data_IF_243289414548
#
_entry.id   IF_243289414548
#
_cell.length_a   1.000
_cell.length_b   1.000
_cell.length_c   1.000
_cell.angle_alpha   90.00
_cell.angle_beta   90.00
_cell.angle_gamma   90.00
#
_symmetry.space_group_name_H-M   'P 1'
#
loop_
_entity.id
_entity.type
_entity.pdbx_description
1 polymer ?
#
# COMPACT_ATOMS: atom_id res chain seq x y z
N UNK A 1 -98.68 27.28 2.88
CA UNK A 1 -97.79 26.49 3.12
C UNK A 1 -97.71 25.76 1.19
N UNK A 2 -96.50 26.09 0.47
CA UNK A 2 -96.04 25.79 -0.58
C UNK A 2 -95.63 24.37 -0.93
N UNK A 3 -95.31 23.73 -1.63
CA UNK A 3 -95.61 23.28 -3.39
C UNK A 3 -96.35 22.27 -4.07
N UNK A 4 -96.96 22.29 -4.62
CA UNK A 4 -95.87 21.29 -6.59
C UNK A 4 -95.04 20.60 -6.47
N UNK A 5 -95.66 19.14 -7.03
CA UNK A 5 -95.51 18.83 -8.36
C UNK A 5 -94.35 18.74 -8.55
N UNK A 6 -93.72 17.39 -9.34
CA UNK A 6 -92.91 16.68 -10.29
C UNK A 6 -91.38 16.99 -10.41
N UNK A 7 -90.81 15.78 -10.92
CA UNK A 7 -90.53 15.10 -11.96
C UNK A 7 -89.52 14.00 -11.65
N UNK A 8 -89.60 12.61 -13.39
CA UNK A 8 -89.05 11.86 -13.29
C UNK A 8 -87.24 11.80 -13.32
N UNK A 9 -86.59 11.16 -12.65
CA UNK A 9 -85.26 10.63 -13.40
C UNK A 9 -84.67 9.33 -13.83
N UNK A 10 -84.62 9.30 -15.18
CA UNK A 10 -83.99 8.44 -16.17
C UNK A 10 -82.26 7.94 -15.25
N UNK A 11 -82.12 6.30 -15.52
CA UNK A 11 -81.05 6.20 -15.11
C UNK A 11 -80.17 6.04 -16.44
N UNK A 12 -78.98 6.66 -16.56
CA UNK A 12 -78.17 6.68 -17.35
C UNK A 12 -77.00 5.93 -16.63
N UNK A 13 -76.26 4.65 -16.89
CA UNK A 13 -74.88 3.70 -16.76
C UNK A 13 -74.12 4.08 -17.60
N UNK A 14 -73.03 5.03 -16.97
CA UNK A 14 -71.77 6.04 -17.57
C UNK A 14 -70.43 4.45 -17.36
N UNK A 15 -69.91 4.11 -18.54
CA UNK A 15 -68.73 3.02 -18.65
C UNK A 15 -68.00 3.73 -18.71
N UNK A 16 -67.09 4.19 -17.18
CA UNK A 16 -65.65 4.61 -17.65
C UNK A 16 -64.61 3.95 -17.67
N UNK A 17 -64.09 4.07 -19.21
CA UNK A 17 -62.75 3.35 -19.36
C UNK A 17 -61.47 3.79 -18.89
N UNK A 18 -60.93 3.42 -17.65
CA UNK A 18 -59.44 4.03 -17.75
C UNK A 18 -58.43 4.04 -18.60
N UNK A 19 -58.06 4.21 -18.95
CA UNK A 19 -56.53 4.22 -19.72
C UNK A 19 -55.81 4.35 -19.04
N UNK A 20 -54.87 3.25 -18.91
CA UNK A 20 -53.51 3.03 -17.44
C UNK A 20 -52.79 3.47 -18.39
N UNK A 21 -52.06 4.84 -18.39
CA UNK A 21 -50.53 4.96 -19.17
C UNK A 21 -49.75 4.36 -18.21
N UNK A 22 -49.06 3.24 -18.74
CA UNK A 22 -48.17 2.78 -18.33
C UNK A 22 -46.46 3.23 -18.18
N UNK A 23 -46.07 4.16 -16.99
CA UNK A 23 -44.86 4.54 -16.82
C UNK A 23 -43.96 2.91 -16.53
N UNK A 24 -43.31 2.90 -17.78
CA UNK A 24 -42.28 1.58 -17.56
C UNK A 24 -41.12 2.22 -16.76
N UNK A 25 -40.90 2.39 -15.73
CA UNK A 25 -39.94 2.65 -14.85
C UNK A 25 -38.68 2.02 -15.39
N UNK A 26 -37.79 2.29 -15.81
CA UNK A 26 -36.67 2.08 -16.45
C UNK A 26 -35.96 1.69 -14.86
N UNK A 27 -35.43 0.20 -14.72
CA UNK A 27 -34.65 0.12 -13.57
C UNK A 27 -32.83 0.45 -13.80
N UNK A 28 -32.69 1.25 -12.76
CA UNK A 28 -30.89 1.85 -13.32
C UNK A 28 -30.20 0.48 -13.42
N UNK A 29 -29.85 0.41 -14.66
CA UNK A 29 -28.64 -0.61 -14.91
C UNK A 29 -27.58 -0.78 -13.71
N UNK A 30 -27.89 -2.08 -13.04
CA UNK A 30 -27.01 -2.33 -11.71
C UNK A 30 -25.85 -3.47 -12.55
N UNK A 31 -24.49 -3.11 -13.29
CA UNK A 31 -24.19 -3.81 -13.99
C UNK A 31 -22.93 -3.98 -14.26
N UNK A 32 -22.38 -2.11 -13.60
CA UNK A 32 -20.78 -1.94 -13.85
C UNK A 32 -20.14 -2.24 -12.50
N UNK A 33 -19.57 -3.37 -12.18
CA UNK A 33 -18.53 -3.42 -11.14
C UNK A 33 -17.75 -2.53 -11.34
N UNK A 34 -17.13 -1.73 -10.22
CA UNK A 34 -15.96 -0.90 -9.88
C UNK A 34 -14.70 -2.02 -10.99
N UNK A 35 -14.31 -1.45 -12.37
CA UNK A 35 -12.74 -2.62 -12.35
C UNK A 35 -11.91 -1.65 -11.46
N UNK A 36 -11.31 -2.64 -10.96
CA UNK A 36 -10.49 -2.51 -9.76
C UNK A 36 -9.11 -2.33 -10.39
N UNK A 37 -8.43 -0.80 -10.63
CA UNK A 37 -8.07 -0.45 -11.01
C UNK A 37 -6.59 -1.49 -10.51
N UNK A 38 -5.92 -2.13 -11.40
CA UNK A 38 -4.50 -2.81 -11.26
C UNK A 38 -3.59 -1.05 -10.69
N UNK A 39 -3.08 -1.35 -9.57
CA UNK A 39 -2.05 0.15 -9.27
C UNK A 39 -0.92 0.22 -9.98
N UNK A 40 -0.82 1.50 -11.13
CA UNK A 40 0.49 1.51 -12.01
C UNK A 40 1.31 2.56 -11.30
N UNK A 41 0.86 3.82 -10.65
CA UNK A 41 1.58 4.93 -10.32
C UNK A 41 1.88 5.03 -8.96
N UNK A 42 3.25 4.33 -8.48
CA UNK A 42 3.56 4.45 -6.90
C UNK A 42 4.58 5.36 -6.76
N UNK A 43 4.24 5.75 -5.70
CA UNK A 43 5.38 6.93 -4.69
C UNK A 43 5.72 6.34 -3.74
N UNK A 44 7.03 6.36 -3.49
CA UNK A 44 7.75 6.18 -1.89
C UNK A 44 8.26 7.47 -1.66
N UNK A 45 8.03 7.50 -0.38
CA UNK A 45 8.13 8.50 0.81
C UNK A 45 8.87 8.52 1.83
N UNK A 46 10.19 8.42 1.69
CA UNK A 46 10.98 7.84 2.91
C UNK A 46 12.81 8.56 2.80
N UNK A 47 13.63 7.79 3.39
CA UNK A 47 14.98 8.66 3.62
C UNK A 47 15.88 7.62 3.09
N UNK A 48 16.69 7.17 3.38
CA UNK A 48 18.25 6.16 3.08
C UNK A 48 17.71 4.93 3.10
N UNK A 49 17.07 4.41 3.82
CA UNK A 49 16.20 3.00 3.47
C UNK A 49 15.74 2.62 2.23
N UNK A 50 15.37 4.32 1.48
CA UNK A 50 14.14 3.74 0.44
C UNK A 50 15.90 4.19 -1.17
N UNK A 51 16.25 5.56 -0.90
CA UNK A 51 17.36 5.48 -1.54
C UNK A 51 18.40 5.02 -1.86
N UNK A 52 19.11 4.31 -1.12
CA UNK A 52 19.96 3.71 -0.95
C UNK A 52 20.62 2.45 -1.89
N UNK A 53 21.39 1.81 -2.58
CA UNK A 53 22.08 1.14 -3.30
C UNK A 53 20.88 1.37 -4.63
N UNK A 54 20.63 2.91 -5.36
CA UNK A 54 19.87 2.76 -6.38
C UNK A 54 18.36 3.11 -6.30
N UNK A 55 18.01 2.79 -5.07
CA UNK A 55 16.56 3.09 -4.60
C UNK A 55 15.35 2.52 -4.91
N UNK A 56 14.69 1.50 -3.90
CA UNK A 56 13.27 0.89 -4.31
C UNK A 56 12.37 1.33 -5.09
N UNK A 57 12.15 2.36 -5.52
CA UNK A 57 11.21 2.92 -6.60
C UNK A 57 12.34 2.76 -7.77
N UNK A 58 13.26 2.71 -8.37
CA UNK A 58 13.62 2.30 -9.52
C UNK A 58 14.06 0.86 -9.29
N UNK A 59 14.49 0.35 -8.17
CA UNK A 59 14.36 -1.11 -8.25
C UNK A 59 12.92 -1.74 -8.80
N UNK A 60 11.79 -1.13 -8.26
CA UNK A 60 10.36 -1.81 -8.56
C UNK A 60 9.72 -1.16 -10.05
N UNK A 61 10.94 -0.11 -10.16
CA UNK A 61 10.62 -0.26 -12.11
C UNK A 61 11.08 -1.11 -13.09
N UNK A 62 12.49 -1.54 -12.50
CA UNK A 62 13.31 -2.49 -13.06
C UNK A 62 12.51 -3.84 -13.42
N UNK A 63 12.17 -4.32 -12.03
CA UNK A 63 11.24 -5.30 -11.64
C UNK A 63 9.70 -5.73 -12.46
N UNK A 64 9.50 -4.59 -12.35
CA UNK A 64 8.02 -4.39 -13.46
C UNK A 64 8.39 -4.51 -14.87
N UNK A 65 9.52 -4.01 -15.13
CA UNK A 65 9.54 -4.14 -16.92
C UNK A 65 10.15 -5.31 -17.27
N UNK A 66 10.94 -5.98 -16.00
CA UNK A 66 11.52 -7.59 -16.45
C UNK A 66 10.47 -8.39 -16.17
N UNK A 67 9.69 -8.35 -15.60
CA UNK A 67 8.20 -9.41 -15.88
C UNK A 67 7.70 -9.51 -16.92
N UNK A 68 6.70 -10.71 -17.45
CA UNK A 68 6.63 -11.02 -18.66
C UNK A 68 5.05 -11.89 -18.43
N UNK A 69 3.87 -10.98 -18.71
CA UNK A 69 4.32 -9.70 -18.94
C UNK A 69 4.69 -8.64 -17.71
N UNK A 70 4.92 -7.73 -18.53
CA UNK A 70 5.26 -6.47 -17.64
C UNK A 70 4.44 -5.93 -16.59
N UNK A 71 4.55 -5.48 -15.15
CA UNK A 71 3.73 -5.24 -14.40
C UNK A 71 2.97 -3.72 -14.68
N UNK A 72 3.66 -3.19 -15.44
CA UNK A 72 3.35 -1.84 -15.77
C UNK A 72 3.24 -0.67 -14.76
N UNK A 73 4.15 -0.85 -13.91
CA UNK A 73 4.53 0.09 -12.85
C UNK A 73 5.08 1.31 -13.00
N UNK A 74 4.84 2.88 -12.64
CA UNK A 74 5.42 3.95 -12.89
C UNK A 74 5.72 4.26 -11.54
N UNK A 75 6.94 4.75 -10.83
CA UNK A 75 7.47 5.04 -9.86
C UNK A 75 8.18 6.09 -9.58
N UNK A 76 7.95 6.87 -8.42
CA UNK A 76 8.63 8.07 -7.99
C UNK A 76 9.11 8.16 -6.76
N UNK A 77 9.74 8.80 -6.21
CA UNK A 77 10.19 8.93 -4.84
C UNK A 77 10.46 10.53 -4.53
N UNK A 78 10.01 11.21 -3.49
CA UNK A 78 10.12 12.30 -2.45
C UNK A 78 11.47 11.43 -1.60
N UNK A 79 12.60 11.98 -1.30
CA UNK A 79 13.35 11.24 -0.22
C UNK A 79 14.15 12.25 0.39
N UNK A 80 14.63 12.07 1.92
CA UNK A 80 15.76 13.04 2.38
C UNK A 80 16.34 11.70 3.40
N UNK A 81 17.66 12.23 3.37
CA UNK A 81 18.40 11.16 4.42
C UNK A 81 18.33 11.77 5.80
N UNK A 82 18.22 10.16 6.65
CA UNK A 82 17.62 10.23 8.14
C UNK A 82 16.54 11.39 8.56
N UNK A 83 15.59 10.75 7.77
CA UNK A 83 14.12 11.66 7.62
C UNK A 83 13.11 10.15 7.92
N UNK A 84 12.97 10.78 9.03
CA UNK A 84 11.67 10.22 9.76
C UNK A 84 10.53 10.54 8.97
N UNK A 85 8.80 10.56 9.32
CA UNK A 85 7.33 10.77 8.99
C UNK A 85 7.70 12.41 9.33
N UNK A 86 8.09 12.91 10.37
CA UNK A 86 7.68 14.15 11.15
C UNK A 86 8.50 14.57 9.92
N UNK A 87 10.26 14.99 9.33
CA UNK A 87 10.80 15.11 8.97
C UNK A 87 10.67 15.54 7.42
N UNK A 88 10.27 14.37 6.71
CA UNK A 88 9.46 14.10 5.23
C UNK A 88 8.25 15.43 5.05
N UNK A 89 7.01 14.90 6.70
CA UNK A 89 5.90 16.21 6.36
C UNK A 89 6.16 17.66 6.84
N UNK A 90 7.37 17.48 7.71
CA UNK A 90 7.20 19.42 7.81
C UNK A 90 8.75 19.90 6.81
N UNK A 91 9.37 18.96 5.91
CA UNK A 91 10.72 19.69 5.51
C UNK A 91 11.19 18.96 4.29
N UNK A 92 9.68 18.72 3.37
CA UNK A 92 9.89 18.30 1.98
C UNK A 92 9.26 18.61 1.65
N UNK A 93 8.59 17.99 0.15
CA UNK A 93 7.17 18.54 -0.71
C UNK A 93 6.88 17.29 -0.82
N UNK A 94 6.65 16.12 0.27
CA UNK A 94 5.97 15.05 0.31
C UNK A 94 4.43 14.97 0.13
N UNK A 95 3.86 15.87 1.02
CA UNK A 95 2.35 16.16 1.25
C UNK A 95 2.15 16.92 -0.06
N UNK A 96 2.65 18.05 -0.90
CA UNK A 96 2.56 18.38 -2.09
C UNK A 96 2.24 17.38 -3.01
N UNK A 97 3.85 16.70 -3.71
CA UNK A 97 3.59 15.54 -3.91
C UNK A 97 2.75 13.98 -4.33
N UNK A 98 2.46 14.49 -2.83
CA UNK A 98 1.06 13.33 -2.60
C UNK A 98 -0.19 13.62 -3.44
N UNK A 99 -0.68 15.61 -3.09
CA UNK A 99 -1.68 15.89 -3.12
C UNK A 99 -1.71 16.47 -4.92
N UNK A 100 -0.87 15.76 -5.64
CA UNK A 100 -1.20 16.30 -7.51
C UNK A 100 -0.03 15.37 -8.16
N UNK A 101 0.07 14.37 -7.39
CA UNK A 101 0.76 13.62 -8.50
C UNK A 101 0.40 12.19 -8.84
N UNK A 102 -1.28 12.59 -8.62
CA UNK A 102 -2.39 11.24 -8.80
C UNK A 102 -1.48 9.87 -8.76
N UNK A 103 -1.27 9.47 -7.88
CA UNK A 103 -0.49 8.02 -7.31
C UNK A 103 -1.57 7.31 -7.28
N UNK A 104 -1.46 5.78 -7.56
CA UNK A 104 -2.34 4.93 -6.94
C UNK A 104 -2.35 4.32 -6.06
N UNK A 105 -0.86 4.43 -5.11
CA UNK A 105 -0.48 3.78 -4.12
C UNK A 105 1.07 4.56 -3.74
N UNK A 106 0.84 4.90 -2.18
CA UNK A 106 1.64 5.76 -2.06
C UNK A 106 2.39 4.88 -0.89
N UNK A 107 4.00 4.40 -0.98
CA UNK A 107 4.49 4.20 0.15
C UNK A 107 5.18 4.96 1.51
N UNK A 108 5.04 5.02 2.65
CA UNK A 108 5.30 5.88 3.43
C UNK A 108 6.18 4.87 4.67
N UNK A 109 7.56 5.47 4.53
CA UNK A 109 8.67 4.70 5.25
C UNK A 109 9.35 5.45 6.48
N UNK A 110 8.83 4.74 7.58
CA UNK A 110 8.98 5.17 8.41
C UNK A 110 10.44 5.03 9.09
N UNK A 111 11.39 5.78 10.01
CA UNK A 111 12.73 5.27 10.41
C UNK A 111 12.74 5.75 12.17
N UNK A 112 11.83 4.66 12.38
CA UNK A 112 11.44 4.61 14.00
C UNK A 112 12.28 4.93 15.09
N UNK A 113 13.37 4.63 14.81
CA UNK A 113 14.98 4.90 15.94
C UNK A 113 15.07 6.52 15.62
N UNK A 114 15.10 7.00 14.32
CA UNK A 114 15.74 8.49 13.57
C UNK A 114 14.67 9.86 14.76
N UNK A 115 13.77 8.96 15.60
CA UNK A 115 12.26 9.48 16.39
C UNK A 115 11.61 8.78 17.02
N UNK A 116 10.48 8.88 17.37
CA UNK A 116 9.82 8.28 18.32
C UNK A 116 8.60 7.93 18.41
N UNK A 117 7.94 6.95 19.25
CA UNK A 117 6.50 6.43 18.69
C UNK A 117 5.60 7.16 18.91
N UNK A 118 5.44 8.49 19.56
CA UNK A 118 4.40 9.36 19.15
C UNK A 118 4.43 10.35 18.23
N UNK A 119 5.45 10.50 17.54
CA UNK A 119 5.77 11.49 16.33
C UNK A 119 5.52 10.10 15.20
N UNK A 120 5.79 9.05 15.66
CA UNK A 120 5.54 8.21 14.32
C UNK A 120 3.65 8.15 14.11
N UNK A 121 3.08 7.68 15.36
CA UNK A 121 1.53 7.71 15.52
C UNK A 121 1.10 9.15 15.00
N UNK A 122 1.43 10.35 15.56
CA UNK A 122 0.78 11.65 14.42
C UNK A 122 1.16 11.71 13.21
N UNK A 123 2.57 11.66 12.82
CA UNK A 123 2.09 11.45 10.99
C UNK A 123 2.16 10.10 10.69
N UNK A 124 1.87 8.88 11.15
CA UNK A 124 1.57 8.48 10.10
C UNK A 124 -0.01 8.53 10.07
N UNK A 125 -0.82 9.13 10.87
CA UNK A 125 -2.32 9.51 10.75
C UNK A 125 -2.17 10.42 9.79
N UNK A 126 -1.61 11.94 9.58
CA UNK A 126 -1.46 12.60 9.11
C UNK A 126 -1.04 12.25 7.63
N UNK A 127 -0.41 11.12 7.35
CA UNK A 127 0.32 10.72 5.70
C UNK A 127 -0.84 10.23 5.05
N UNK A 128 -1.50 9.09 6.00
CA UNK A 128 -2.08 8.39 5.81
C UNK A 128 -3.80 8.72 5.22
N UNK A 129 -3.99 9.96 6.13
CA UNK A 129 -5.20 10.59 5.50
C UNK A 129 -4.85 11.54 4.38
N UNK A 130 -3.57 12.22 4.12
CA UNK A 130 -3.66 13.12 3.10
C UNK A 130 -3.26 12.44 1.77
N UNK A 131 -3.16 10.68 1.78
CA UNK A 131 -2.58 10.07 0.75
C UNK A 131 -4.60 9.47 0.14
N UNK A 132 -5.43 9.26 1.32
CA UNK A 132 -6.67 9.18 1.14
C UNK A 132 -7.56 10.30 0.70
N UNK A 133 -7.43 11.31 1.03
CA UNK A 133 -8.37 11.99 0.75
C UNK A 133 -7.94 12.63 -1.22
N UNK A 134 -6.72 12.17 -1.65
CA UNK A 134 -6.47 11.99 -3.25
C UNK A 134 -6.87 10.75 -3.71
N UNK A 135 -7.97 9.69 -3.15
CA UNK A 135 -8.30 8.24 -3.28
C UNK A 135 -7.28 7.28 -3.63
N UNK A 136 -6.13 7.71 -3.02
CA UNK A 136 -4.69 6.95 -3.42
C UNK A 136 -4.84 5.78 -1.96
N UNK A 137 -4.23 4.33 -2.17
CA UNK A 137 -3.97 3.85 -1.04
C UNK A 137 -2.56 3.93 -0.36
N UNK A 138 -2.50 3.61 1.05
CA UNK A 138 -1.58 4.48 1.44
C UNK A 138 -1.02 2.93 2.06
N UNK A 139 0.51 2.49 2.09
CA UNK A 139 1.05 1.87 2.32
C UNK A 139 2.38 1.81 3.54
N UNK A 140 2.23 1.56 4.80
CA UNK A 140 3.42 1.80 5.85
C UNK A 140 4.44 1.03 5.56
N UNK A 141 5.62 1.33 5.55
CA UNK A 141 7.18 0.67 5.15
C UNK A 141 7.53 0.34 6.59
N UNK A 142 7.37 -0.72 7.66
CA UNK A 142 8.28 -1.07 8.61
C UNK A 142 9.25 -1.20 8.56
N UNK A 143 10.41 -0.39 8.58
CA UNK A 143 12.06 -0.27 8.35
C UNK A 143 12.32 -1.20 9.67
N UNK A 144 13.73 -1.03 10.02
CA UNK A 144 13.83 -1.82 11.23
C UNK A 144 15.26 -1.63 12.41
N UNK A 145 15.38 -1.97 13.50
CA UNK A 145 16.20 -1.23 14.59
C UNK A 145 17.83 -1.62 13.47
N UNK A 146 18.77 -0.50 14.14
CA UNK A 146 19.80 -0.71 14.01
C UNK A 146 20.79 0.13 15.11
N UNK A 147 22.22 -0.31 15.28
CA UNK A 147 23.37 -0.72 16.45
C UNK A 147 23.48 0.98 16.43
N UNK A 148 23.00 1.89 15.86
CA UNK A 148 24.25 2.94 15.77
C UNK A 148 23.41 4.18 16.91
N UNK A 149 21.61 4.05 17.06
CA UNK A 149 20.59 4.32 17.55
C UNK A 149 19.99 3.73 18.92
N UNK A 150 19.78 2.40 19.01
CA UNK A 150 19.53 1.43 19.23
C UNK A 150 18.67 1.41 20.91
N UNK A 151 17.83 2.32 20.74
CA UNK A 151 17.23 2.55 21.89
C UNK A 151 15.78 2.22 21.67
N UNK A 152 15.34 1.63 20.36
CA UNK A 152 14.07 1.04 20.53
C UNK A 152 14.57 -0.44 19.81
N UNK A 153 13.96 -1.54 20.15
CA UNK A 153 14.26 -2.81 19.59
C UNK A 153 12.83 -3.01 18.36
N UNK A 154 13.17 -3.77 17.47
CA UNK A 154 12.73 -4.37 16.64
C UNK A 154 10.97 -4.91 16.82
N UNK A 155 10.93 -5.50 18.23
CA UNK A 155 9.71 -5.53 18.61
C UNK A 155 8.82 -4.39 18.99
N UNK A 156 9.23 -3.19 19.39
CA UNK A 156 8.54 -2.41 19.90
C UNK A 156 8.43 -1.59 18.21
N UNK A 157 9.40 -1.87 17.16
CA UNK A 157 8.47 -1.33 15.90
C UNK A 157 7.31 -1.64 15.66
N UNK A 158 7.64 -3.13 15.76
CA UNK A 158 6.10 -4.48 14.93
C UNK A 158 4.99 -3.74 15.55
N UNK A 159 5.38 -3.84 17.25
CA UNK A 159 4.24 -2.94 17.88
C UNK A 159 3.71 -1.77 17.61
N UNK A 160 4.23 -1.19 17.23
CA UNK A 160 4.03 0.09 17.31
C UNK A 160 3.08 0.61 15.81
N UNK A 161 3.78 -0.35 14.54
CA UNK A 161 3.18 -0.80 13.41
C UNK A 161 1.51 -1.34 13.44
N UNK A 162 2.08 -2.10 14.47
CA UNK A 162 0.46 -3.06 14.18
C UNK A 162 -0.76 -2.39 14.67
N UNK A 163 -0.33 -1.70 15.98
CA UNK A 163 -1.14 -0.13 16.66
C UNK A 163 -1.46 0.37 15.13
N UNK A 164 -0.84 1.06 14.48
CA UNK A 164 -1.23 2.72 13.11
C UNK A 164 -1.72 1.12 12.34
N UNK A 165 -1.77 0.31 12.30
CA UNK A 165 -2.76 -0.49 10.98
C UNK A 165 -3.82 -0.85 11.80
N UNK A 166 -4.13 -1.23 13.00
CA UNK A 166 -5.25 -1.61 13.54
C UNK A 166 -6.02 -0.28 13.76
N UNK A 167 -5.35 0.95 14.06
CA UNK A 167 -6.25 2.24 14.49
C UNK A 167 -6.72 2.55 12.77
N UNK A 168 -5.62 2.36 11.72
CA UNK A 168 -5.78 3.29 10.59
C UNK A 168 -6.61 2.46 9.72
N UNK A 169 -6.60 1.21 9.71
CA UNK A 169 -6.79 0.36 8.99
C UNK A 169 -6.18 0.48 7.91
N UNK A 170 -4.62 0.30 7.77
CA UNK A 170 -3.60 0.83 6.73
C UNK A 170 -2.98 -1.00 6.60
N UNK A 171 -2.26 -0.79 5.42
CA UNK A 171 -1.69 -2.14 5.28
C UNK A 171 -0.07 -1.74 5.62
N UNK A 172 0.76 -2.23 6.01
CA UNK A 172 1.91 -2.52 6.40
C UNK A 172 3.14 -3.59 5.35
N UNK A 173 3.77 -3.48 4.69
CA UNK A 173 4.70 -3.97 4.08
C UNK A 173 6.16 -4.00 5.50
N UNK A 174 6.02 -5.42 6.02
CA UNK A 174 6.39 -5.90 7.20
C UNK A 174 8.14 -6.10 6.89
N UNK A 175 9.00 -4.86 6.60
CA UNK A 175 10.00 -5.28 5.78
C UNK A 175 11.27 -5.91 7.39
N UNK A 176 11.13 -5.10 8.38
CA UNK A 176 11.97 -5.27 9.40
C UNK A 176 11.73 -6.82 10.06
N UNK A 177 10.28 -7.22 9.84
CA UNK A 177 10.09 -8.69 10.19
C UNK A 177 11.01 -9.30 9.52
N UNK A 178 10.60 -9.57 8.04
CA UNK A 178 11.15 -10.16 6.96
C UNK A 178 12.94 -10.16 6.79
N UNK A 179 13.58 -8.73 7.66
CA UNK A 179 15.02 -9.27 7.70
C UNK A 179 15.04 -10.10 8.94
N UNK A 180 14.77 -10.01 10.10
CA UNK A 180 14.84 -10.70 11.45
C UNK A 180 14.85 -12.69 10.86
N UNK A 181 13.32 -12.52 10.55
CA UNK A 181 13.30 -13.96 9.90
C UNK A 181 14.32 -14.25 8.62
N UNK A 182 14.64 -13.86 8.04
CA UNK A 182 16.18 -14.37 7.05
C UNK A 182 17.23 -14.07 7.96
N UNK A 183 17.86 -13.68 8.92
CA UNK A 183 18.66 -13.77 9.96
C UNK A 183 18.78 -14.60 10.76
N UNK A 184 17.59 -15.23 11.07
CA UNK A 184 17.75 -16.41 12.22
C UNK A 184 17.49 -17.43 11.22
N UNK A 185 17.34 -17.81 10.29
CA UNK A 185 17.50 -18.85 9.05
C UNK A 185 18.87 -19.03 9.03
N UNK A 186 19.20 -17.83 8.38
CA UNK A 186 20.77 -18.02 7.69
C UNK A 186 21.45 -16.95 7.71
N UNK A 187 22.36 -16.73 9.05
CA UNK A 187 22.38 -15.48 9.82
C UNK A 187 24.21 -15.20 9.19
N UNK A 188 24.48 -16.11 7.83
CA UNK A 188 26.08 -15.42 6.98
C UNK A 188 25.32 -14.70 6.46
N UNK A 189 23.98 -14.82 5.78
CA UNK A 189 23.98 -13.57 4.48
C UNK A 189 23.48 -12.41 5.23
N UNK A 190 24.23 -11.52 5.78
CA UNK A 190 24.15 -9.88 6.20
C UNK A 190 23.44 -9.15 5.68
N UNK A 191 22.13 -8.81 5.90
CA UNK A 191 20.58 -7.87 5.75
C UNK A 191 21.44 -6.69 5.78
N UNK A 192 22.73 -6.16 6.67
CA UNK A 192 23.00 -5.18 6.54
C UNK A 192 24.06 -4.73 5.68
N UNK A 193 24.39 -3.23 5.45
CA UNK A 193 25.55 -2.91 4.70
C UNK A 193 27.22 -3.04 6.12
N UNK A 194 28.17 -2.14 5.64
CA UNK A 194 29.61 -2.44 6.71
C UNK A 194 28.71 -1.46 7.87
N UNK A 195 28.32 -0.41 7.28
CA UNK A 195 27.35 0.36 8.29
C UNK A 195 26.45 0.23 9.68
N UNK A 196 26.11 -1.05 9.33
CA UNK A 196 24.94 -1.70 10.12
C UNK A 196 24.20 -1.12 10.58
N UNK A 197 23.43 -0.14 9.58
CA UNK A 197 22.94 0.60 9.26
C UNK A 197 21.45 0.77 8.09
N UNK A 198 22.07 0.38 6.64
CA UNK A 198 21.60 0.51 5.54
C UNK A 198 22.01 -0.82 4.99
N UNK A 199 20.64 -0.78 3.99
CA UNK A 199 21.02 -2.74 3.28
C UNK A 199 21.95 -3.30 2.76
N UNK A 200 22.12 -4.15 2.85
CA UNK A 200 23.16 -5.16 2.04
C UNK A 200 22.27 -5.16 0.49
N UNK A 201 23.22 -5.91 0.01
CA UNK A 201 22.10 -6.48 -1.50
C UNK A 201 21.39 -7.41 -0.71
N UNK A 202 21.34 -8.27 -0.17
CA UNK A 202 20.09 -8.77 0.14
C UNK A 202 19.20 -8.37 0.95
N UNK A 203 19.65 -7.47 2.14
CA UNK A 203 18.76 -6.86 2.75
C UNK A 203 17.82 -5.58 1.55
N UNK A 204 18.20 -5.16 0.93
CA UNK A 204 17.59 -4.34 -0.36
C UNK A 204 16.45 -5.61 -1.47
N UNK A 205 16.88 -7.01 -1.84
CA UNK A 205 16.43 -7.11 -2.37
C UNK A 205 15.17 -8.32 -1.62
N UNK A 206 15.18 -8.71 -0.87
CA UNK A 206 13.99 -8.55 0.30
C UNK A 206 13.12 -7.43 0.49
N UNK A 207 13.60 -6.29 1.00
CA UNK A 207 13.02 -5.07 0.88
C UNK A 207 11.93 -4.95 -0.02
N UNK A 208 12.30 -5.08 -1.23
CA UNK A 208 11.86 -5.00 -2.89
C UNK A 208 10.53 -6.14 -2.28
N UNK A 209 11.12 -7.47 -2.82
CA UNK A 209 10.15 -8.15 -2.37
C UNK A 209 8.49 -8.40 -1.89
N UNK A 210 9.35 -7.79 -0.41
CA UNK A 210 8.01 -7.63 0.50
C UNK A 210 7.54 -6.52 0.16
N UNK A 211 7.76 -5.50 -0.04
CA UNK A 211 7.24 -4.26 -0.64
C UNK A 211 6.50 -4.38 -2.24
N UNK A 212 6.69 -5.17 -3.04
CA UNK A 212 6.33 -5.42 -4.12
C UNK A 212 5.14 -6.60 -3.66
N UNK A 213 5.07 -7.49 -3.19
CA UNK A 213 3.83 -8.44 -2.68
C UNK A 213 3.41 -8.03 -1.97
N UNK A 214 3.28 -6.79 -0.91
CA UNK A 214 2.42 -5.25 -0.28
C UNK A 214 1.09 -5.34 -1.17
N UNK A 215 2.21 -4.45 -2.08
CA UNK A 215 1.25 -3.90 -3.64
C UNK A 215 0.12 -4.74 -4.27
N UNK A 216 0.94 -5.61 -4.10
CA UNK A 216 0.14 -6.62 -5.60
C UNK A 216 -0.61 -7.07 -5.18
N UNK A 217 -0.26 -8.12 -4.05
CA UNK A 217 -1.17 -8.99 -3.19
C UNK A 217 -0.50 -10.49 -3.75
N UNK A 218 0.36 -10.51 -4.85
CA UNK A 218 1.07 -11.68 -5.16
C UNK A 218 1.76 -12.16 -4.59
N UNK A 219 1.90 -13.70 -4.78
CA UNK A 219 2.98 -14.16 -4.11
C UNK A 219 4.63 -14.11 -4.62
N UNK A 220 5.24 -13.30 -3.84
CA UNK A 220 6.73 -12.95 -3.51
C UNK A 220 7.68 -14.04 -4.66
N UNK A 221 7.38 -15.19 -4.57
CA UNK A 221 7.92 -16.58 -4.80
C UNK A 221 7.99 -16.22 -7.02
N UNK A 222 6.92 -15.68 -6.70
CA UNK A 222 6.24 -15.67 -8.66
C UNK A 222 7.19 -14.31 -8.89
N UNK A 223 8.18 -13.50 -8.20
CA UNK A 223 8.98 -12.57 -8.53
C UNK A 223 10.16 -12.89 -9.17
N UNK A 224 10.34 -13.70 -9.97
CA UNK A 224 11.92 -14.11 -10.40
C UNK A 224 12.38 -14.12 -12.09
N UNK A 225 12.45 -12.53 -12.57
CA UNK A 225 12.59 -12.27 -14.03
C UNK A 225 14.21 -12.82 -14.38
N UNK A 226 14.53 -12.88 -15.09
CA UNK A 226 15.60 -13.12 -15.47
C UNK A 226 15.82 -12.29 -16.80
N UNK A 227 16.60 -11.47 -16.95
CA UNK A 227 18.04 -11.28 -15.97
C UNK A 227 17.02 -9.97 -15.08
N UNK A 228 17.23 -9.15 -13.93
CA UNK A 228 16.66 -8.46 -13.27
C UNK A 228 18.31 -7.36 -12.63
N UNK A 229 18.33 -6.70 -13.10
CA UNK A 229 19.47 -5.46 -13.40
C UNK A 229 19.66 -4.45 -11.95
N UNK A 230 20.10 -5.24 -11.07
CA UNK A 230 20.16 -5.27 -10.18
C UNK A 230 21.63 -5.16 -9.54
N UNK A 231 22.68 -4.12 -9.19
CA UNK A 231 23.65 -4.28 -9.01
C UNK A 231 24.34 -4.76 -7.82
N UNK A 232 24.92 -5.89 -8.08
CA UNK A 232 25.66 -6.85 -7.10
C UNK A 232 24.46 -7.99 -6.70
N UNK A 233 23.37 -8.23 -7.30
CA UNK A 233 22.33 -9.21 -7.58
C UNK A 233 22.51 -10.61 -7.39
N UNK A 234 23.90 -10.34 -8.51
CA UNK A 234 24.36 -11.50 -8.97
C UNK A 234 24.84 -12.38 -8.02
N UNK A 235 25.55 -11.49 -7.30
CA UNK A 235 26.34 -12.35 -5.93
C UNK A 235 25.55 -13.37 -4.95
N UNK A 236 24.10 -13.02 -4.82
CA UNK A 236 23.46 -14.08 -4.40
C UNK A 236 23.07 -15.05 -5.08
N UNK A 237 23.31 -15.15 -6.05
CA UNK A 237 23.11 -16.37 -7.31
C UNK A 237 21.29 -16.54 -7.11
N UNK A 238 21.17 -18.00 -7.81
CA UNK A 238 19.67 -18.10 -7.94
C UNK A 238 18.91 -18.45 -6.13
N UNK A 239 19.61 -19.58 -5.97
CA UNK A 239 19.41 -20.19 -4.68
C UNK A 239 19.64 -18.77 -3.52
N UNK A 240 19.94 -18.30 -3.56
CA UNK A 240 19.95 -16.95 -2.97
C UNK A 240 18.78 -15.93 -2.94
N UNK A 241 18.59 -15.86 -4.07
CA UNK A 241 17.07 -15.11 -4.11
C UNK A 241 15.69 -15.71 -4.63
N UNK A 242 15.78 -17.15 -4.74
CA UNK A 242 14.93 -18.03 -4.05
C UNK A 242 14.76 -18.27 -2.54
N UNK A 243 15.37 -18.19 -1.87
CA UNK A 243 15.25 -17.91 -0.30
C UNK A 243 14.76 -16.87 0.11
N UNK A 244 15.57 -15.52 -0.62
CA UNK A 244 14.20 -14.33 0.11
C UNK A 244 13.24 -14.02 -0.55
N UNK A 245 13.08 -14.65 -1.72
CA UNK A 245 11.31 -14.87 -1.82
C UNK A 245 10.88 -15.39 -1.05
N UNK A 246 11.40 -16.61 -0.83
CA UNK A 246 10.77 -17.50 0.43
C UNK A 246 10.36 -16.69 1.92
N UNK A 247 11.81 -16.09 2.15
CA UNK A 247 11.57 -15.33 3.55
C UNK A 247 10.17 -13.88 3.32
N UNK A 248 10.15 -13.63 1.71
CA UNK A 248 9.09 -12.53 2.22
C UNK A 248 8.05 -13.09 1.63
N UNK A 249 7.47 -13.98 1.71
CA UNK A 249 6.10 -14.87 1.66
C UNK A 249 5.77 -14.79 2.72
N UNK A 250 6.64 -16.21 3.92
CA UNK A 250 6.55 -16.37 5.14
C UNK A 250 6.25 -15.09 5.77
N UNK A 251 7.03 -14.26 5.64
CA UNK A 251 6.91 -12.91 6.65
C UNK A 251 5.62 -11.97 6.41
N UNK A 252 5.02 -11.93 5.43
CA UNK A 252 3.80 -11.15 4.74
C UNK A 252 2.67 -12.47 5.47
N UNK A 253 2.83 -13.49 5.54
CA UNK A 253 1.71 -14.07 6.23
C UNK A 253 1.70 -14.86 7.35
N UNK A 254 2.72 -13.93 8.30
CA UNK A 254 3.07 -14.29 9.32
C UNK A 254 2.77 -13.05 10.14
N UNK A 255 2.48 -11.98 9.89
CA UNK A 255 2.13 -10.32 9.77
C UNK A 255 0.52 -10.69 9.71
N UNK A 256 -0.06 -11.22 8.24
CA UNK A 256 -1.51 -11.47 8.24
C UNK A 256 -2.23 -12.06 9.49
N UNK A 257 -1.32 -12.81 9.78
CA UNK A 257 -1.78 -14.27 10.86
C UNK A 257 -2.71 -13.39 11.87
N UNK A 258 -3.67 -13.60 12.75
CA UNK A 258 -4.49 -12.86 13.99
C UNK A 258 -3.28 -13.85 15.21
N UNK A 259 -3.25 -12.63 16.30
CA UNK A 259 -2.59 -12.50 17.26
C UNK A 259 -3.35 -13.08 18.51
#
# INVERSE_FOLDING_TARGET
MIPQSFSRGWLLVAVIASIVAGCKTVAPDRSVAPVVKKPSRILFVGNSFTFWRGGLSSHMKALSDAMTPPLGYETSSVVRGGASLEVMWTQTDAAQQIATGNWDVVILQEDLPETNVDSFRKYSRKFVQAVRDVGARPILFMAWEYDRLNWISLDEIIDAHREMSAELQVEVAPVGLAWRNSRSIKPDLDMYARDREHPSVAGMYLSLMVIEATISGADPRSRDPEPLPIRGLKRLNQEGTEFLRGIAHQSINEWKAPR
#
